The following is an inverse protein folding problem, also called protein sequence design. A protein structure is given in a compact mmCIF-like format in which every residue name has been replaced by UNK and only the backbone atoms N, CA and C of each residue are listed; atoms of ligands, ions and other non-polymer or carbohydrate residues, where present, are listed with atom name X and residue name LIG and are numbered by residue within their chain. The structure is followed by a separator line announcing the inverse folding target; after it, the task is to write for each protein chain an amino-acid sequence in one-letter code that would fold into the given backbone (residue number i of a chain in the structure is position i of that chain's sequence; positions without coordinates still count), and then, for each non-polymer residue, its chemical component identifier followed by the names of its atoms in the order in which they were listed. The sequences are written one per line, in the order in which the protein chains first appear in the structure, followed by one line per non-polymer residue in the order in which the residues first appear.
data_IF_877427126493
#
_entry.id   IF_877427126493
#
_cell.length_a   1.000
_cell.length_b   1.000
_cell.length_c   1.000
_cell.angle_alpha   90.00
_cell.angle_beta   90.00
_cell.angle_gamma   90.00
#
_symmetry.space_group_name_H-M   'P 1'
#
loop_
_entity.id
_entity.type
_entity.pdbx_description
1 polymer ?
#
# COMPACT_ATOMS: atom_id res chain seq x y z
N UNK A 1 10.55 0.62 34.73
CA UNK A 1 11.08 0.77 33.70
C UNK A 1 10.37 -0.48 33.30
N UNK A 2 8.85 -0.35 32.54
CA UNK A 2 8.61 -1.17 31.21
C UNK A 2 9.13 -1.02 29.83
N UNK A 3 9.64 -2.31 29.26
CA UNK A 3 10.09 -2.38 28.19
C UNK A 3 9.17 -2.33 26.68
N UNK A 4 9.09 -0.82 26.51
CA UNK A 4 8.50 -0.63 25.09
C UNK A 4 9.13 -0.54 24.43
N UNK A 5 10.10 -1.98 24.13
CA UNK A 5 11.08 -2.13 22.90
C UNK A 5 10.40 -2.78 22.09
N UNK A 6 10.01 -2.56 21.41
CA UNK A 6 9.14 -3.30 19.68
C UNK A 6 9.13 -2.67 18.85
N UNK A 7 10.48 -3.04 18.07
CA UNK A 7 10.87 -1.98 16.72
C UNK A 7 9.96 -3.19 15.73
N UNK A 8 8.69 -2.26 15.21
CA UNK A 8 7.75 -2.45 14.07
C UNK A 8 8.72 -2.06 13.09
N UNK A 9 8.99 -2.81 12.06
CA UNK A 9 10.03 -2.16 10.92
C UNK A 9 8.64 -1.99 9.79
N UNK A 10 7.29 -1.84 9.86
CA UNK A 10 6.37 -1.44 8.86
C UNK A 10 5.15 -1.14 9.34
N UNK A 11 5.02 0.23 9.22
CA UNK A 11 3.58 1.21 8.77
C UNK A 11 4.01 2.56 10.14
N UNK A 12 3.57 3.55 9.88
CA UNK A 12 3.38 4.30 10.58
C UNK A 12 3.18 4.27 11.89
N UNK A 13 2.34 3.34 12.63
CA UNK A 13 2.45 2.76 14.20
C UNK A 13 2.81 4.17 15.14
N UNK A 14 3.94 5.09 14.90
CA UNK A 14 4.73 5.79 16.26
C UNK A 14 3.61 6.94 16.01
N UNK A 15 3.02 7.73 14.68
CA UNK A 15 2.19 8.83 14.84
C UNK A 15 0.67 8.27 15.68
N UNK A 16 0.58 7.20 15.71
CA UNK A 16 -0.88 6.73 17.00
C UNK A 16 -0.24 6.56 17.94
N UNK A 17 0.99 6.07 18.25
CA UNK A 17 1.21 5.90 19.53
C UNK A 17 1.48 7.55 20.42
N UNK A 18 1.95 8.04 19.52
CA UNK A 18 1.96 9.67 19.99
C UNK A 18 0.84 10.53 20.21
N UNK A 19 -0.32 9.61 19.06
CA UNK A 19 -1.86 10.49 19.35
C UNK A 19 -2.37 9.98 20.43
N UNK A 20 -1.98 8.42 20.61
CA UNK A 20 -2.91 8.05 21.80
C UNK A 20 -2.21 8.41 23.09
N UNK A 21 -1.15 8.50 23.48
CA UNK A 21 -0.36 9.07 24.28
C UNK A 21 -1.01 10.68 24.86
N UNK A 22 -1.17 11.63 23.71
CA UNK A 22 -1.75 12.91 23.62
C UNK A 22 -3.25 12.63 24.33
N UNK A 23 -3.94 11.75 23.83
CA UNK A 23 -5.22 11.83 24.26
C UNK A 23 -5.64 11.63 25.27
N UNK A 24 -4.68 10.63 26.42
CA UNK A 24 -5.03 9.83 27.74
C UNK A 24 -4.90 10.74 28.83
N UNK A 25 -3.88 11.89 28.67
CA UNK A 25 -3.67 12.93 29.30
C UNK A 25 -3.18 12.45 30.78
N UNK A 26 -2.12 11.42 30.75
CA UNK A 26 -1.78 11.24 32.02
C UNK A 26 -0.30 11.65 32.15
N UNK A 27 -0.65 12.31 33.63
CA UNK A 27 0.49 13.28 33.87
C UNK A 27 2.41 12.43 33.86
N UNK A 28 2.36 11.44 33.68
CA UNK A 28 3.97 10.87 33.24
C UNK A 28 4.03 10.42 32.24
N UNK A 29 4.60 11.58 30.94
CA UNK A 29 4.82 11.34 29.86
C UNK A 29 6.10 10.66 29.52
N UNK A 30 5.70 9.64 28.94
CA UNK A 30 6.88 8.16 28.14
C UNK A 30 7.72 9.53 27.19
N UNK A 31 8.99 9.78 27.22
CA UNK A 31 9.97 10.55 26.34
C UNK A 31 9.31 9.49 24.67
N UNK A 32 8.78 10.50 23.99
CA UNK A 32 8.56 9.42 22.62
C UNK A 32 10.06 10.22 21.68
N UNK A 33 10.10 9.55 20.95
CA UNK A 33 11.25 9.51 19.66
C UNK A 33 10.73 8.95 18.87
N UNK A 34 10.75 9.67 17.52
CA UNK A 34 10.26 8.82 16.26
C UNK A 34 11.24 8.93 15.78
N UNK A 35 11.38 7.69 14.79
CA UNK A 35 12.69 7.56 14.28
C UNK A 35 12.28 7.24 12.79
N UNK A 36 12.31 7.56 11.52
CA UNK A 36 12.38 7.99 10.32
C UNK A 36 12.60 6.33 9.93
N UNK A 37 11.57 5.43 9.16
CA UNK A 37 11.89 4.35 8.19
C UNK A 37 11.31 4.25 7.01
N UNK A 38 11.76 3.44 6.24
CA UNK A 38 11.27 2.67 5.14
C UNK A 38 9.93 2.30 4.85
N UNK A 39 8.75 2.64 4.21
CA UNK A 39 7.64 2.21 3.84
C UNK A 39 7.73 1.09 3.10
N UNK A 40 6.85 0.03 3.32
CA UNK A 40 6.67 -0.84 2.42
C UNK A 40 6.01 -0.46 0.95
N UNK A 41 5.57 0.73 0.73
CA UNK A 41 5.27 1.42 -0.55
C UNK A 41 6.52 1.20 -1.16
N UNK A 42 7.13 2.45 -0.54
CA UNK A 42 8.51 2.60 -0.91
C UNK A 42 9.18 1.26 -1.37
N UNK A 43 9.57 0.15 -0.67
CA UNK A 43 10.39 -0.73 -0.28
C UNK A 43 9.96 -1.39 -1.83
N UNK A 44 8.65 -2.20 -1.67
CA UNK A 44 8.08 -3.01 -2.39
C UNK A 44 8.14 -1.99 -3.93
N UNK A 45 7.79 -1.41 -3.94
CA UNK A 45 8.04 -0.18 -5.53
C UNK A 45 9.53 -0.59 -5.66
N UNK A 46 10.78 -0.46 -4.94
CA UNK A 46 11.64 -0.79 -5.77
C UNK A 46 12.16 -2.39 -6.02
N UNK A 47 11.49 -3.33 -5.55
CA UNK A 47 11.60 -4.52 -5.61
C UNK A 47 10.63 -4.50 -7.21
N UNK A 48 9.60 -3.87 -7.48
CA UNK A 48 9.17 -4.25 -8.97
C UNK A 48 9.55 -2.99 -10.19
N UNK A 49 10.52 -2.17 -9.87
CA UNK A 49 10.90 -0.83 -10.31
C UNK A 49 11.13 0.61 -9.56
N UNK A 50 9.69 0.98 -10.68
CA UNK A 50 9.43 2.28 -10.25
C UNK A 50 7.99 2.87 -10.48
N UNK A 51 6.96 1.61 -9.86
CA UNK A 51 5.76 2.16 -10.25
C UNK A 51 4.89 3.46 -9.51
N UNK A 52 6.31 4.13 -8.18
CA UNK A 52 5.53 5.31 -7.65
C UNK A 52 6.32 6.58 -7.64
N UNK A 53 7.30 6.71 -8.99
CA UNK A 53 7.46 8.11 -9.60
C UNK A 53 6.77 9.30 -9.35
N UNK A 54 5.72 9.16 -9.54
CA UNK A 54 4.69 10.58 -9.95
C UNK A 54 3.96 10.17 -8.57
N UNK A 55 2.59 10.94 -8.15
CA UNK A 55 1.51 11.12 -7.22
C UNK A 55 0.92 9.66 -7.44
N UNK A 56 1.53 9.70 -5.87
CA UNK A 56 0.31 7.83 -5.55
C UNK A 56 -0.34 8.26 -4.03
N UNK A 57 -1.01 7.44 -3.85
CA UNK A 57 -1.74 7.09 -2.80
C UNK A 57 -1.36 5.73 -1.69
N UNK A 58 -1.39 5.75 -0.61
CA UNK A 58 -1.18 4.79 0.19
C UNK A 58 -2.29 4.73 1.07
N UNK A 59 -3.41 3.03 0.42
CA UNK A 59 -4.19 3.03 0.98
C UNK A 59 -4.40 1.15 1.71
N UNK A 60 -4.86 1.65 3.29
CA UNK A 60 -4.92 0.53 4.06
C UNK A 60 -6.19 -0.09 3.06
N UNK A 61 -6.37 -1.78 3.52
CA UNK A 61 -7.80 -2.29 3.10
C UNK A 61 -8.26 -3.23 4.75
N UNK A 62 -7.62 -2.39 6.23
CA UNK A 62 -7.97 -2.61 6.99
C UNK A 62 -8.94 -2.02 7.46
N UNK A 63 -10.41 -2.58 7.47
CA UNK A 63 -11.94 -2.27 7.93
C UNK A 63 -11.96 -1.93 9.96
N UNK A 64 -10.43 -2.56 10.53
CA UNK A 64 -10.90 -2.29 12.24
C UNK A 64 -11.74 -1.36 12.40
N UNK A 65 -10.38 0.20 11.80
CA UNK A 65 -10.95 1.35 12.87
C UNK A 65 -11.20 2.26 11.16
N UNK A 66 -11.25 1.93 10.26
CA UNK A 66 -11.86 2.52 9.76
C UNK A 66 -13.24 2.01 8.72
N UNK A 67 -14.27 2.52 8.48
CA UNK A 67 -15.77 1.66 7.63
C UNK A 67 -15.30 2.01 6.62
N UNK A 68 -15.60 0.66 5.86
CA UNK A 68 -15.33 0.16 4.05
C UNK A 68 -15.72 1.18 3.23
N UNK A 69 -17.04 1.74 3.60
CA UNK A 69 -17.22 3.02 2.97
C UNK A 69 -16.26 3.89 2.92
N UNK A 70 -15.40 4.30 3.87
CA UNK A 70 -14.42 5.07 3.59
C UNK A 70 -13.14 5.04 2.68
N UNK A 71 -12.80 3.68 3.17
CA UNK A 71 -11.98 3.04 2.05
C UNK A 71 -12.24 2.45 0.76
N UNK A 72 -13.94 2.28 0.11
CA UNK A 72 -14.29 2.07 -0.85
C UNK A 72 -14.20 4.15 -1.69
N UNK A 73 -14.43 4.79 -0.92
CA UNK A 73 -14.54 6.15 -1.25
C UNK A 73 -12.94 6.62 -1.87
N UNK A 74 -11.67 6.44 -0.98
CA UNK A 74 -10.49 6.28 -1.05
C UNK A 74 -10.20 6.22 -2.34
N UNK A 75 -10.41 4.58 -2.47
CA UNK A 75 -9.75 3.92 -3.76
C UNK A 75 -10.59 4.50 -5.02
N UNK A 76 -11.74 4.72 -5.27
CA UNK A 76 -12.75 5.44 -5.98
C UNK A 76 -11.79 6.88 -6.63
N UNK A 77 -11.73 8.20 -5.31
CA UNK A 77 -11.24 9.03 -5.66
C UNK A 77 -9.53 8.79 -6.26
N UNK A 78 -8.76 7.90 -5.64
CA UNK A 78 -7.14 7.80 -6.42
C UNK A 78 -7.29 7.47 -7.70
N UNK A 79 -8.27 6.16 -8.11
CA UNK A 79 -8.42 5.96 -9.40
C UNK A 79 -8.92 7.05 -10.45
N UNK A 80 -9.98 8.05 -9.84
CA UNK A 80 -10.80 9.13 -10.82
C UNK A 80 -9.65 9.93 -10.95
N UNK A 81 -8.60 9.76 -9.87
CA UNK A 81 -7.56 11.36 -9.86
C UNK A 81 -6.26 10.78 -10.52
N UNK A 82 -6.39 9.30 -11.19
CA UNK A 82 -5.34 8.79 -11.92
C UNK A 82 -3.84 8.34 -10.86
N UNK A 83 -4.36 8.03 -9.69
CA UNK A 83 -2.54 8.11 -9.13
C UNK A 83 -2.25 6.72 -9.25
N UNK A 84 -1.58 6.78 -8.74
CA UNK A 84 -0.68 5.30 -8.48
C UNK A 84 -1.39 4.94 -7.03
N UNK A 85 -1.62 3.10 -6.65
CA UNK A 85 -1.94 3.40 -5.86
C UNK A 85 -1.35 1.95 -5.01
N UNK A 86 -0.83 2.31 -3.83
CA UNK A 86 -0.01 1.15 -2.98
C UNK A 86 -1.06 0.98 -1.69
N UNK A 87 -1.46 -0.47 -1.60
CA UNK A 87 -2.54 -0.93 -1.16
C UNK A 87 -1.66 -2.17 0.06
N UNK A 88 -1.96 -1.68 1.50
CA UNK A 88 -1.84 -2.86 2.20
C UNK A 88 -2.64 -3.24 2.55
N UNK A 89 -2.31 -4.28 3.28
CA UNK A 89 -3.43 -5.20 4.10
C UNK A 89 -4.68 -5.79 3.35
N UNK A 90 -4.11 -6.52 1.96
CA UNK A 90 -4.88 -6.69 0.93
C UNK A 90 -5.75 -7.97 1.51
N UNK A 91 -5.68 -9.14 2.33
CA UNK A 91 -6.22 -9.53 2.87
C UNK A 91 -5.69 -10.20 4.35
N UNK A 92 -6.46 -11.11 4.89
CA UNK A 92 -6.12 -11.94 6.32
C UNK A 92 -7.00 -12.77 6.94
N UNK A 93 -6.56 -13.36 7.30
CA UNK A 93 -7.34 -14.46 7.92
C UNK A 93 -9.16 -14.40 7.88
N UNK A 94 -9.34 -13.83 8.59
CA UNK A 94 -10.43 -13.14 8.78
C UNK A 94 -11.09 -12.08 7.42
N UNK A 95 -10.26 -11.95 6.76
CA UNK A 95 -10.81 -10.64 5.38
C UNK A 95 -10.28 -11.72 4.27
N UNK A 96 -10.94 -12.63 3.65
CA UNK A 96 -9.92 -13.28 2.05
C UNK A 96 -10.44 -11.94 1.17
N UNK A 97 -12.07 -11.67 1.36
CA UNK A 97 -11.77 -10.99 -0.23
C UNK A 97 -11.92 -9.26 -0.36
N UNK A 98 -11.21 -8.77 0.83
CA UNK A 98 -10.93 -7.39 0.54
C UNK A 98 -10.05 -7.19 -0.78
N UNK A 99 -9.20 -7.86 -1.05
CA UNK A 99 -8.35 -7.20 -2.25
C UNK A 99 -9.26 -7.78 -3.68
N UNK A 100 -10.73 -8.40 -3.60
CA UNK A 100 -11.60 -8.39 -4.32
C UNK A 100 -12.34 -7.45 -4.55
N UNK A 101 -12.78 -7.49 -3.77
CA UNK A 101 -13.46 -6.26 -3.20
C UNK A 101 -13.26 -5.10 -3.84
N UNK A 102 -11.66 -4.41 -3.06
CA UNK A 102 -11.16 -3.44 -3.82
C UNK A 102 -10.85 -2.99 -5.43
N UNK A 103 -10.58 -4.63 -6.26
CA UNK A 103 -10.57 -4.37 -7.02
C UNK A 103 -11.74 -4.32 -7.92
N UNK A 104 -13.21 -4.73 -7.37
CA UNK A 104 -14.37 -4.39 -8.01
C UNK A 104 -14.63 -2.92 -8.23
N UNK A 105 -14.51 -1.86 -6.94
CA UNK A 105 -14.53 -0.65 -7.04
C UNK A 105 -12.92 0.12 -7.95
N UNK A 106 -12.38 -0.61 -8.02
CA UNK A 106 -11.45 -0.01 -8.89
C UNK A 106 -11.66 -0.18 -10.46
N UNK A 107 -12.15 -1.59 -10.77
CA UNK A 107 -13.05 -2.29 -12.61
C UNK A 107 -14.00 -1.18 -12.97
N UNK A 108 -14.56 -0.15 -11.94
CA UNK A 108 -15.76 0.96 -12.10
C UNK A 108 -15.32 1.77 -12.92
N UNK A 109 -13.86 1.96 -12.82
CA UNK A 109 -13.02 3.42 -13.45
C UNK A 109 -11.31 3.24 -14.02
N UNK A 110 -11.28 2.09 -13.61
CA UNK A 110 -10.02 1.43 -14.21
C UNK A 110 -10.37 0.10 -14.95
N UNK A 111 -9.63 0.59 -16.74
CA UNK A 111 -9.08 -0.73 -17.51
C UNK A 111 -8.82 -1.81 -16.73
N UNK A 112 -9.55 -3.08 -17.42
CA UNK A 112 -8.60 -4.28 -16.86
C UNK A 112 -7.62 -4.54 -17.14
N UNK A 113 -6.98 -4.00 -18.04
CA UNK A 113 -5.72 -3.92 -18.43
C UNK A 113 -4.69 -3.07 -17.69
N UNK A 114 -4.91 -2.35 -16.78
CA UNK A 114 -4.29 -1.73 -15.64
C UNK A 114 -3.09 -2.30 -15.26
N UNK A 115 -2.32 -1.70 -15.50
CA UNK A 115 -1.03 -2.84 -15.11
C UNK A 115 -0.66 -2.59 -13.18
N UNK A 116 -0.47 -3.46 -12.77
CA UNK A 116 -0.43 -4.06 -11.24
C UNK A 116 0.95 -4.66 -11.10
N UNK A 117 1.04 -4.77 -9.56
CA UNK A 117 2.34 -5.38 -9.06
C UNK A 117 1.53 -5.94 -7.73
N UNK A 118 2.40 -7.20 -6.88
CA UNK A 118 2.17 -7.55 -6.26
C UNK A 118 3.68 -7.86 -5.61
N UNK A 119 3.90 -7.39 -4.54
CA UNK A 119 5.56 -7.75 -4.08
C UNK A 119 5.06 -8.92 -2.54
N UNK A 120 5.46 -9.68 -2.64
CA UNK A 120 5.26 -10.59 -0.90
C UNK A 120 7.03 -10.60 -0.32
N UNK A 121 6.42 -10.78 1.18
CA UNK A 121 7.70 -10.45 1.98
C UNK A 121 8.55 -9.67 1.62
N UNK A 122 8.47 -8.20 1.18
CA UNK A 122 9.49 -7.19 1.41
C UNK A 122 10.58 -7.25 2.01
N UNK A 123 12.10 -7.68 1.50
CA UNK A 123 13.11 -7.76 2.43
C UNK A 123 13.47 -8.79 3.33
N UNK A 124 12.31 -9.59 3.24
CA UNK A 124 12.81 -11.09 4.10
C UNK A 124 12.73 -12.50 2.93
N UNK A 125 13.32 -13.49 3.75
CA UNK A 125 13.12 -14.72 3.04
C UNK A 125 12.26 -14.54 2.26
N UNK A 126 12.13 -15.60 1.04
CA UNK A 126 10.87 -15.77 0.36
C UNK A 126 10.61 -14.55 -0.61
N UNK A 127 11.05 -13.27 -0.35
CA UNK A 127 10.74 -12.48 -1.23
C UNK A 127 10.20 -12.75 -3.07
N UNK A 128 8.95 -12.53 -3.01
CA UNK A 128 8.74 -12.19 -4.45
C UNK A 128 7.90 -11.56 -4.80
N UNK A 129 8.10 -11.16 -6.31
CA UNK A 129 7.15 -10.30 -7.16
C UNK A 129 6.22 -10.74 -8.21
N UNK A 130 5.56 -10.40 -8.74
CA UNK A 130 4.93 -10.38 -10.11
C UNK A 130 3.96 -8.89 -10.60
N UNK A 131 4.36 -9.19 -11.71
CA UNK A 131 3.43 -8.03 -12.47
C UNK A 131 2.25 -8.52 -13.59
N UNK A 132 1.16 -7.92 -13.61
CA UNK A 132 -0.12 -8.50 -13.80
C UNK A 132 -1.19 -7.49 -13.93
N UNK A 133 -2.16 -7.71 -14.54
CA UNK A 133 -3.73 -6.64 -14.67
C UNK A 133 -4.41 -6.69 -13.70
N UNK A 134 -4.96 -5.55 -14.04
CA UNK A 134 -6.34 -5.53 -12.48
C UNK A 134 -6.82 -6.16 -12.69
N UNK A 135 -7.57 -7.02 -14.28
CA UNK A 135 -8.56 -8.21 -14.03
C UNK A 135 -7.98 -9.44 -13.38
N UNK A 136 -6.39 -9.54 -13.63
CA UNK A 136 -5.79 -10.89 -13.12
C UNK A 136 -5.67 -10.31 -11.24
N UNK A 137 -5.74 -10.01 -11.29
CA UNK A 137 -5.25 -8.98 -9.97
C UNK A 137 -6.47 -9.01 -9.15
N UNK A 138 -7.54 -9.61 -9.06
CA UNK A 138 -8.88 -9.60 -8.78
C UNK A 138 -9.01 -11.18 -8.44
N UNK A 139 -8.37 -12.00 -8.92
CA UNK A 139 -8.33 -13.49 -8.88
C UNK A 139 -6.96 -13.97 -7.66
N UNK A 140 -6.24 -13.22 -7.74
CA UNK A 140 -5.10 -13.50 -6.97
C UNK A 140 -4.70 -13.60 -5.84
N UNK A 141 -4.01 -14.33 -5.29
CA UNK A 141 -3.94 -15.46 -4.31
C UNK A 141 -2.67 -14.50 -2.99
N UNK A 142 -3.10 -13.37 -2.30
CA UNK A 142 -2.41 -12.56 -1.20
C UNK A 142 -2.88 -13.06 -0.05
N UNK A 143 -2.07 -12.48 0.91
CA UNK A 143 -1.95 -12.82 2.10
C UNK A 143 -1.22 -11.33 2.97
N UNK A 144 -1.51 -10.97 4.27
CA UNK A 144 -1.03 -9.81 4.93
C UNK A 144 0.81 -9.64 4.77
N UNK A 145 1.46 -10.26 4.09
CA UNK A 145 2.56 -9.82 3.97
C UNK A 145 2.54 -9.98 2.51
N UNK A 146 1.58 -9.46 2.04
CA UNK A 146 1.27 -9.17 0.29
C UNK A 146 1.89 -7.47 0.82
N UNK A 147 2.23 -6.95 -0.23
CA UNK A 147 1.41 -5.15 -0.85
C UNK A 147 1.27 -5.22 -2.20
N UNK A 148 0.17 -4.50 -2.63
CA UNK A 148 -0.51 -4.50 -4.10
C UNK A 148 -0.19 -3.33 -4.43
N UNK A 149 0.39 -3.19 -6.03
CA UNK A 149 0.62 -1.53 -6.39
C UNK A 149 -0.58 -1.71 -7.74
N UNK A 150 -1.00 -0.94 -7.82
CA UNK A 150 -1.61 -0.58 -9.23
C UNK A 150 -1.53 1.10 -10.14
N UNK A 151 -0.78 0.81 -10.84
CA UNK A 151 -0.29 1.82 -11.81
C UNK A 151 -1.36 2.89 -12.19
N UNK A 152 -0.49 3.87 -12.64
CA UNK A 152 -1.55 4.83 -13.01
C UNK A 152 -1.55 5.07 -14.84
N UNK A 153 -2.45 6.11 -15.44
CA UNK A 153 -2.49 5.89 -16.92
C UNK A 153 -1.04 6.24 -17.20
N UNK A 154 -0.32 6.25 -17.50
CA UNK A 154 1.44 6.43 -17.81
C UNK A 154 2.04 5.26 -17.15
N UNK A 155 1.65 3.95 -16.42
CA UNK A 155 2.50 3.30 -16.27
C UNK A 155 2.63 1.89 -17.10
N UNK A 156 3.80 1.26 -17.21
CA UNK A 156 4.34 0.51 -18.03
C UNK A 156 5.43 -0.64 -17.48
N UNK A 157 5.13 -1.57 -18.56
CA UNK A 157 6.65 -2.31 -18.48
C UNK A 157 7.65 -2.49 -19.06
N UNK A 158 8.49 -2.20 -18.17
CA UNK A 158 10.67 -1.75 -19.20
C UNK A 158 11.23 -3.00 -18.91
N UNK A 159 11.66 -3.29 -19.66
CA UNK A 159 12.72 -4.79 -19.44
C UNK A 159 12.10 -5.46 -17.68
N UNK A 160 11.29 -5.72 -18.06
CA UNK A 160 10.71 -6.45 -16.75
C UNK A 160 10.34 -5.75 -15.76
N UNK A 161 10.34 -4.60 -15.77
CA UNK A 161 10.21 -3.77 -14.58
C UNK A 161 8.94 -2.69 -14.55
N UNK A 162 8.09 -2.49 -13.41
CA UNK A 162 6.92 -1.66 -13.54
C UNK A 162 7.41 -0.20 -13.30
N UNK A 163 6.91 0.63 -14.48
CA UNK A 163 7.80 2.13 -14.23
C UNK A 163 6.30 2.76 -14.35
N UNK A 164 6.32 3.77 -13.71
CA UNK A 164 5.38 5.25 -13.71
C UNK A 164 6.23 6.41 -14.33
N UNK A 165 6.73 6.91 -15.70
CA UNK A 165 7.13 8.12 -16.19
C UNK A 165 6.72 9.06 -15.09
N UNK A 166 7.71 9.75 -14.69
CA UNK A 166 7.17 11.01 -15.08
C UNK A 166 6.96 12.28 -15.71
N UNK A 167 7.07 11.82 -16.94
CA UNK A 167 6.53 12.61 -18.39
C UNK A 167 7.93 13.54 -18.81
N UNK A 168 9.20 13.48 -18.28
CA UNK A 168 9.70 14.10 -18.79
C UNK A 168 9.92 14.55 -20.78
N UNK A 169 9.83 15.49 -21.20
CA UNK A 169 9.95 15.15 -22.66
C UNK A 169 11.92 15.87 -22.87
N UNK A 170 12.35 15.03 -23.50
CA UNK A 170 13.46 15.28 -23.95
C UNK A 170 14.77 15.17 -22.45
N UNK A 171 15.00 13.64 -21.64
CA UNK A 171 16.11 12.99 -21.36
C UNK A 171 16.59 11.97 -22.05
#
# INVERSE_FOLDING_TARGET
LSRLQQVYWQEPVHADVAGCVAERGENSEPEVEVVPGLTAACSGGAVLGAPLTHDFAVISLSDRLTPWETIENRLRCAAEGDFAIAIYNPASHGRPDHLKRACDILLRVLPEERLCGIVRNIGREGQSSRILTLGELQAADVDMFCTVFVGNSSTKVVNGALITPRGYRNV
#
